data_IF_163179803195
#
_entry.id   IF_163179803195
#
_cell.length_a   1.000
_cell.length_b   1.000
_cell.length_c   1.000
_cell.angle_alpha   90.00
_cell.angle_beta   90.00
_cell.angle_gamma   90.00
#
_symmetry.space_group_name_H-M   'P 1'
#
loop_
_entity.id
_entity.type
_entity.pdbx_description
1 polymer ?
#
# COMPACT_ATOMS: atom_id res chain seq x y z
N UNK A 1 31.69 -1.16 -40.42
CA UNK A 1 32.10 -2.16 -39.62
C UNK A 1 31.42 -2.11 -37.66
N UNK A 2 31.09 -1.14 -37.18
CA UNK A 2 30.53 -1.03 -36.16
C UNK A 2 29.03 -1.75 -36.21
N UNK A 3 28.17 -1.34 -37.02
CA UNK A 3 26.54 -1.75 -37.03
C UNK A 3 26.38 -3.16 -37.14
N UNK A 4 27.63 -3.53 -37.55
CA UNK A 4 26.93 -5.12 -37.70
C UNK A 4 27.33 -6.12 -36.27
N UNK A 5 28.67 -5.65 -35.45
CA UNK A 5 28.64 -6.04 -34.27
C UNK A 5 27.74 -5.35 -33.32
N UNK A 6 27.08 -4.39 -32.94
CA UNK A 6 25.78 -3.70 -32.63
C UNK A 6 24.64 -5.07 -32.82
N UNK A 7 24.61 -5.40 -34.02
CA UNK A 7 23.57 -6.32 -34.34
C UNK A 7 23.42 -8.06 -33.55
N UNK A 8 25.41 -8.17 -34.09
CA UNK A 8 25.34 -9.82 -33.63
C UNK A 8 24.70 -9.49 -32.04
N UNK A 9 25.59 -8.74 -31.11
CA UNK A 9 25.52 -8.55 -29.82
C UNK A 9 23.77 -8.57 -29.33
N UNK A 10 23.09 -7.57 -30.07
CA UNK A 10 21.82 -8.15 -29.65
C UNK A 10 20.80 -9.46 -30.11
N UNK A 11 21.48 -9.99 -31.13
CA UNK A 11 21.02 -11.38 -31.27
C UNK A 11 21.39 -12.21 -30.21
N UNK A 12 22.56 -12.42 -29.61
CA UNK A 12 23.06 -12.87 -28.61
C UNK A 12 22.63 -12.67 -27.17
N UNK A 13 21.96 -11.68 -27.04
CA UNK A 13 20.99 -10.87 -26.39
C UNK A 13 19.58 -11.89 -26.01
N UNK A 14 19.16 -11.83 -26.88
CA UNK A 14 17.73 -12.52 -27.26
C UNK A 14 17.84 -13.81 -27.72
N UNK A 15 19.42 -14.44 -27.47
CA UNK A 15 19.36 -15.86 -27.20
C UNK A 15 19.54 -16.24 -25.96
N UNK A 16 20.16 -15.90 -25.26
CA UNK A 16 20.48 -15.63 -23.68
C UNK A 16 19.14 -15.35 -22.82
N UNK A 17 18.55 -14.42 -23.21
CA UNK A 17 17.50 -14.37 -22.77
C UNK A 17 16.28 -15.59 -22.94
N UNK A 18 16.04 -15.45 -23.92
CA UNK A 18 14.96 -16.95 -24.34
C UNK A 18 15.69 -18.42 -23.14
N UNK A 19 16.62 -18.53 -23.48
CA UNK A 19 17.46 -19.35 -22.53
C UNK A 19 17.52 -19.21 -21.04
N UNK A 20 17.60 -17.69 -20.86
CA UNK A 20 17.10 -17.73 -19.14
C UNK A 20 15.68 -18.07 -18.90
N UNK A 21 15.10 -17.90 -19.74
CA UNK A 21 13.28 -17.77 -19.46
C UNK A 21 12.90 -19.26 -19.57
N UNK A 22 13.74 -20.27 -20.33
CA UNK A 22 13.03 -21.40 -20.72
C UNK A 22 13.93 -22.43 -18.99
N UNK A 23 14.92 -22.07 -18.41
CA UNK A 23 15.16 -22.33 -17.44
C UNK A 23 14.38 -21.99 -16.27
N UNK A 24 13.92 -20.60 -16.44
CA UNK A 24 12.91 -19.83 -15.35
C UNK A 24 11.80 -21.09 -15.23
N UNK A 25 11.10 -21.14 -16.08
CA UNK A 25 9.67 -21.75 -16.66
C UNK A 25 10.23 -23.53 -15.81
N UNK A 26 11.57 -24.32 -16.60
CA UNK A 26 11.46 -25.32 -15.73
C UNK A 26 11.32 -25.75 -14.53
N UNK A 27 12.23 -24.66 -13.84
CA UNK A 27 12.47 -24.47 -12.35
C UNK A 27 11.18 -24.39 -11.47
N UNK A 28 10.50 -23.41 -12.42
CA UNK A 28 9.07 -22.52 -11.51
C UNK A 28 8.37 -24.23 -11.83
N UNK A 29 8.43 -24.64 -12.81
CA UNK A 29 7.19 -26.08 -12.69
C UNK A 29 7.68 -27.44 -11.34
N UNK A 30 9.27 -27.80 -11.59
CA UNK A 30 10.11 -28.30 -10.73
C UNK A 30 9.54 -27.65 -8.96
N UNK A 31 9.24 -26.59 -8.72
CA UNK A 31 9.70 -25.78 -7.45
C UNK A 31 7.66 -25.89 -6.93
N UNK A 32 6.91 -25.51 -8.67
CA UNK A 32 5.25 -25.87 -7.83
C UNK A 32 4.87 -26.97 -7.64
N UNK A 33 5.68 -28.11 -8.35
CA UNK A 33 5.42 -29.50 -7.89
C UNK A 33 5.91 -29.84 -6.48
N UNK A 34 6.75 -29.41 -5.97
CA UNK A 34 7.46 -29.62 -4.46
C UNK A 34 6.77 -29.22 -3.77
N UNK A 35 6.31 -27.91 -4.04
CA UNK A 35 4.91 -27.04 -3.25
C UNK A 35 3.65 -28.05 -2.88
N UNK A 36 3.19 -28.34 -3.99
CA UNK A 36 2.06 -28.79 -4.20
C UNK A 36 2.35 -30.43 -3.50
N UNK A 37 3.16 -31.03 -3.61
CA UNK A 37 3.68 -32.24 -2.42
C UNK A 37 3.85 -31.77 -1.56
N UNK A 38 4.50 -30.31 -0.80
CA UNK A 38 4.55 -30.37 0.46
C UNK A 38 2.62 -29.74 1.15
N UNK A 39 2.31 -29.54 0.43
CA UNK A 39 0.59 -29.39 0.74
C UNK A 39 0.02 -30.17 0.68
N UNK A 40 -0.02 -31.56 0.22
CA UNK A 40 -0.63 -32.53 0.46
C UNK A 40 -0.56 -33.57 1.66
N UNK A 41 0.61 -33.63 1.50
CA UNK A 41 1.67 -34.29 2.98
C UNK A 41 1.89 -33.35 4.05
N UNK A 42 1.36 -31.94 4.24
CA UNK A 42 0.89 -31.51 5.42
C UNK A 42 -0.65 -30.77 5.59
N UNK A 43 -1.23 -31.32 4.44
CA UNK A 43 -2.98 -31.46 4.46
C UNK A 43 -3.04 -29.95 4.59
N UNK A 44 -2.13 -28.83 3.65
CA UNK A 44 -2.01 -27.46 3.61
C UNK A 44 -3.50 -26.98 2.68
N UNK A 45 -4.35 -26.21 3.16
CA UNK A 45 -4.76 -25.90 1.90
C UNK A 45 -4.52 -24.75 1.11
N UNK A 46 -4.04 -24.39 0.20
CA UNK A 46 -3.92 -22.94 -0.89
C UNK A 46 -4.45 -21.74 0.13
N UNK A 47 -5.51 -21.99 0.25
CA UNK A 47 -6.14 -20.87 1.34
C UNK A 47 -5.12 -20.65 2.69
N UNK A 48 -4.99 -21.78 3.35
CA UNK A 48 -4.56 -21.13 4.46
C UNK A 48 -2.68 -20.08 4.20
N UNK A 49 -2.16 -20.45 3.06
CA UNK A 49 -0.98 -19.78 2.52
C UNK A 49 -1.18 -18.56 2.07
N UNK A 50 -2.48 -18.13 1.81
CA UNK A 50 -3.22 -16.70 1.26
C UNK A 50 -3.38 -16.31 2.55
N UNK A 51 -2.51 -15.25 2.84
CA UNK A 51 -2.16 -14.23 3.83
C UNK A 51 -3.20 -13.26 3.23
N UNK A 52 -4.70 -13.24 3.80
CA UNK A 52 -5.46 -12.14 3.67
C UNK A 52 -4.96 -10.93 4.44
N UNK A 53 -4.20 -10.06 4.32
CA UNK A 53 -3.69 -9.12 4.77
C UNK A 53 -5.04 -8.46 4.28
N UNK A 54 -5.91 -8.18 4.69
CA UNK A 54 -7.06 -6.81 4.33
C UNK A 54 -6.20 -5.15 4.56
N UNK A 55 -5.77 -4.83 3.47
CA UNK A 55 -4.86 -3.71 3.36
C UNK A 55 -5.65 -2.85 4.32
N UNK A 56 -5.23 -2.68 5.95
CA UNK A 56 -5.49 -1.56 6.81
C UNK A 56 -5.40 -0.41 6.21
N UNK A 57 -6.44 -0.20 6.00
CA UNK A 57 -7.00 1.13 5.46
C UNK A 57 -6.50 2.43 6.01
N UNK A 58 -5.03 2.90 5.87
CA UNK A 58 -4.35 3.96 6.63
C UNK A 58 -5.30 5.08 6.45
N UNK A 59 -5.88 5.35 7.37
CA UNK A 59 -6.53 6.63 8.13
C UNK A 59 -5.76 7.72 7.83
N UNK A 60 -6.05 8.49 6.77
CA UNK A 60 -4.94 10.13 7.17
C UNK A 60 -5.25 10.92 8.16
N UNK A 61 -4.09 11.62 8.76
CA UNK A 61 -4.26 11.89 9.77
C UNK A 61 -5.47 13.11 9.74
N UNK A 62 -6.12 13.19 10.39
CA UNK A 62 -7.36 14.11 10.22
C UNK A 62 -6.78 15.66 10.44
N UNK A 63 -7.34 16.21 9.22
CA UNK A 63 -6.43 17.69 9.76
C UNK A 63 -7.24 18.83 10.56
N UNK A 64 -6.79 19.38 11.26
CA UNK A 64 -7.59 20.08 12.45
C UNK A 64 -8.29 21.43 11.76
N UNK A 65 -9.82 21.39 11.88
CA UNK A 65 -10.60 22.53 11.45
C UNK A 65 -10.31 23.74 12.35
N UNK A 66 -10.62 23.98 13.75
CA UNK A 66 -10.74 24.29 14.10
C UNK A 66 -9.93 24.42 15.81
N UNK A 67 -9.16 25.30 15.79
CA UNK A 67 -7.99 25.69 17.34
C UNK A 67 -7.76 26.68 18.39
N UNK A 68 -8.55 25.93 19.45
CA UNK A 68 -9.13 27.30 20.69
C UNK A 68 -7.21 27.68 21.16
N UNK A 69 -6.51 26.62 21.68
CA UNK A 69 -5.44 26.65 22.05
C UNK A 69 -4.47 24.94 21.58
N UNK A 70 -3.79 25.28 22.26
CA UNK A 70 -2.60 23.82 22.05
C UNK A 70 -3.16 22.66 22.22
N UNK A 71 -3.66 22.67 23.10
CA UNK A 71 -4.53 21.31 23.97
C UNK A 71 -6.14 21.14 23.51
N UNK A 72 -6.58 22.27 22.74
CA UNK A 72 -8.07 22.06 22.67
C UNK A 72 -8.16 22.59 21.25
N UNK A 73 -8.32 21.53 20.23
CA UNK A 73 -8.54 21.52 19.15
C UNK A 73 -9.78 20.87 18.40
N UNK A 74 -10.52 21.14 16.90
CA UNK A 74 -11.74 20.31 16.60
C UNK A 74 -11.69 20.06 14.83
N UNK A 75 -11.55 18.83 14.45
CA UNK A 75 -11.11 18.56 13.27
C UNK A 75 -12.51 18.72 12.44
N UNK A 76 -13.69 19.11 12.94
CA UNK A 76 -14.92 19.45 12.78
C UNK A 76 -15.41 18.63 12.00
N UNK A 77 -15.45 16.81 12.71
CA UNK A 77 -15.90 16.11 12.66
C UNK A 77 -16.24 15.36 13.77
N UNK A 78 -17.45 14.81 13.90
CA UNK A 78 -17.82 14.09 15.17
C UNK A 78 -18.58 15.20 16.14
N UNK A 79 -18.20 15.00 17.72
CA UNK A 79 -19.19 15.45 18.44
C UNK A 79 -18.24 16.82 19.10
N UNK A 80 -19.00 18.07 19.08
CA UNK A 80 -18.43 19.18 19.18
C UNK A 80 -17.69 18.99 20.73
N UNK A 81 -16.91 19.61 20.76
CA UNK A 81 -15.83 19.20 22.53
C UNK A 81 -16.84 20.46 23.07
N UNK A 82 -16.30 20.60 24.25
CA UNK A 82 -16.99 21.26 25.27
C UNK A 82 -16.50 22.84 25.44
N UNK A 83 -15.63 23.53 24.58
CA UNK A 83 -15.55 24.46 24.24
C UNK A 83 -15.90 25.42 22.79
N UNK A 84 -16.05 24.54 21.71
CA UNK A 84 -16.83 24.60 20.52
C UNK A 84 -18.76 25.20 21.15
N UNK A 85 -18.92 24.07 22.26
CA UNK A 85 -20.44 24.94 22.88
C UNK A 85 -20.14 25.89 23.69
N UNK A 86 -19.29 26.29 24.56
CA UNK A 86 -19.39 27.50 25.12
C UNK A 86 -18.88 28.92 24.05
N UNK A 87 -18.26 28.85 23.11
CA UNK A 87 -18.31 29.86 21.94
C UNK A 87 -19.55 30.01 21.49
N UNK A 88 -20.31 28.73 21.14
CA UNK A 88 -21.41 28.99 20.53
C UNK A 88 -22.29 29.78 21.44
N UNK A 89 -22.28 29.06 22.75
CA UNK A 89 -23.12 29.75 23.48
C UNK A 89 -23.09 31.18 23.74
N UNK A 90 -21.54 31.66 24.14
CA UNK A 90 -21.32 33.08 24.30
C UNK A 90 -22.27 34.11 23.15
N UNK A 91 -22.17 33.35 21.83
CA UNK A 91 -22.81 34.21 20.95
C UNK A 91 -21.66 34.00 19.93
N UNK A 92 -20.58 33.88 20.27
CA UNK A 92 -19.41 33.83 19.14
C UNK A 92 -18.90 33.12 18.01
N UNK A 93 -18.90 33.11 16.91
CA UNK A 93 -18.92 32.00 15.44
C UNK A 93 -16.95 31.45 15.85
N UNK A 94 -17.60 30.36 16.13
CA UNK A 94 -16.67 29.39 16.06
C UNK A 94 -15.52 29.06 14.54
N UNK A 95 -15.93 30.00 13.32
CA UNK A 95 -15.21 30.31 12.16
C UNK A 95 -13.70 31.39 12.71
N UNK A 96 -13.96 31.91 13.97
CA UNK A 96 -12.86 32.87 14.40
C UNK A 96 -11.71 31.77 14.92
N UNK A 97 -12.06 30.66 15.21
CA UNK A 97 -11.06 29.78 15.84
C UNK A 97 -10.35 29.22 14.46
N UNK A 98 -10.87 29.33 13.23
CA UNK A 98 -10.69 28.38 11.96
C UNK A 98 -9.53 28.34 11.79
N UNK A 99 -8.93 27.04 11.56
CA UNK A 99 -7.05 27.20 11.37
C UNK A 99 -7.07 27.76 10.18
N UNK A 100 -6.10 28.07 9.51
CA UNK A 100 -5.96 28.47 8.31
C UNK A 100 -5.13 27.21 7.64
N UNK A 101 -5.66 26.62 6.45
CA UNK A 101 -5.18 25.53 5.54
C UNK A 101 -3.87 25.74 4.29
#
# INVERSE_FOLDING_TARGET
MSSTKLSEIKSQIAELQKAADDIIKNERIAVIKEIKAKLENYNISVEEIQQKTKPALSKSPAVIKYRKNEHEYWVGRGPKPGWVKDVEKNGESIEQYRVPV
#
